data_IF_802470294987
#
_entry.id   IF_802470294987
#
_cell.length_a   1.000
_cell.length_b   1.000
_cell.length_c   1.000
_cell.angle_alpha   90.00
_cell.angle_beta   90.00
_cell.angle_gamma   90.00
#
_symmetry.space_group_name_H-M   'P 1'
#
loop_
_entity.id
_entity.type
_entity.pdbx_description
1 polymer ?
#
# COMPACT_ATOMS: atom_id res chain seq x y z
N UNK A 1 -25.04 -52.85 -28.39
CA UNK A 1 -23.34 -52.05 -28.06
C UNK A 1 -23.00 -51.07 -28.17
N UNK A 2 -23.43 -50.71 -29.73
CA UNK A 2 -23.14 -49.02 -30.29
C UNK A 2 -23.71 -48.09 -28.93
N UNK A 3 -24.57 -48.77 -28.46
CA UNK A 3 -25.48 -47.21 -27.79
C UNK A 3 -24.56 -47.25 -26.64
N UNK A 4 -24.02 -48.23 -25.87
CA UNK A 4 -22.85 -48.06 -24.82
C UNK A 4 -21.31 -47.55 -24.87
N UNK A 5 -21.22 -47.31 -25.95
CA UNK A 5 -19.99 -46.83 -26.49
C UNK A 5 -20.44 -45.52 -27.06
N UNK A 6 -21.19 -44.84 -27.57
CA UNK A 6 -21.88 -43.40 -28.07
C UNK A 6 -22.17 -42.81 -26.39
N UNK A 7 -23.27 -43.49 -25.39
CA UNK A 7 -23.03 -42.80 -23.86
C UNK A 7 -21.91 -42.72 -23.35
N UNK A 8 -20.67 -44.08 -23.58
CA UNK A 8 -19.41 -43.61 -22.87
C UNK A 8 -18.55 -42.53 -23.31
N UNK A 9 -18.66 -42.71 -24.57
CA UNK A 9 -17.44 -41.57 -24.91
C UNK A 9 -18.31 -39.74 -24.96
N UNK A 10 -19.45 -39.96 -24.83
CA UNK A 10 -20.40 -38.26 -24.40
C UNK A 10 -20.22 -38.37 -23.00
N UNK A 11 -20.19 -39.10 -21.73
CA UNK A 11 -19.47 -39.08 -20.43
C UNK A 11 -18.41 -38.42 -20.31
N UNK A 12 -17.36 -39.15 -21.79
CA UNK A 12 -15.60 -38.83 -20.87
C UNK A 12 -15.96 -37.35 -21.78
N UNK A 13 -17.00 -36.97 -22.40
CA UNK A 13 -16.59 -35.45 -23.08
C UNK A 13 -16.92 -34.95 -22.10
N UNK A 14 -18.38 -34.63 -21.53
CA UNK A 14 -18.43 -34.03 -20.31
C UNK A 14 -17.65 -33.56 -19.17
N UNK A 15 -16.59 -34.43 -18.95
CA UNK A 15 -15.53 -34.46 -18.05
C UNK A 15 -14.31 -33.62 -18.26
N UNK A 16 -14.50 -33.51 -19.79
CA UNK A 16 -12.95 -32.76 -20.63
C UNK A 16 -13.05 -31.33 -20.84
N UNK A 17 -13.93 -31.13 -20.10
CA UNK A 17 -14.18 -29.50 -20.83
C UNK A 17 -13.82 -28.92 -19.05
N UNK A 18 -12.88 -27.70 -19.45
CA UNK A 18 -12.51 -26.85 -18.06
C UNK A 18 -13.33 -25.81 -18.09
N UNK A 19 -13.67 -25.95 -16.65
CA UNK A 19 -14.20 -24.38 -16.35
C UNK A 19 -13.95 -23.31 -16.12
N UNK A 20 -13.61 -22.45 -16.88
CA UNK A 20 -12.93 -21.19 -16.96
C UNK A 20 -13.91 -20.29 -16.74
N UNK A 21 -12.72 -19.29 -15.16
CA UNK A 21 -13.72 -17.82 -15.16
C UNK A 21 -14.06 -16.89 -16.09
N UNK A 22 -14.74 -16.04 -15.83
CA UNK A 22 -14.74 -14.82 -16.83
C UNK A 22 -14.12 -13.30 -15.91
N UNK A 23 -13.10 -12.36 -16.75
CA UNK A 23 -13.11 -11.50 -16.17
C UNK A 23 -13.87 -10.53 -16.53
N UNK A 24 -15.09 -10.25 -15.11
CA UNK A 24 -16.10 -8.96 -15.78
C UNK A 24 -15.68 -7.64 -15.42
N UNK A 25 -14.58 -7.20 -14.58
CA UNK A 25 -14.23 -5.66 -14.45
C UNK A 25 -12.80 -6.20 -13.88
N UNK A 26 -11.99 -4.75 -14.13
CA UNK A 26 -10.45 -4.65 -13.67
C UNK A 26 -11.24 -3.06 -12.88
N UNK A 27 -10.19 -2.90 -11.47
CA UNK A 27 -9.73 -1.32 -11.31
C UNK A 27 -8.69 -1.79 -10.76
N UNK A 28 -7.51 -0.62 -11.11
CA UNK A 28 -6.61 -0.65 -10.49
C UNK A 28 -6.04 0.71 -9.58
N UNK A 29 -5.98 0.97 -8.60
CA UNK A 29 -5.54 1.95 -7.77
C UNK A 29 -4.31 2.38 -7.40
N UNK A 30 -3.90 3.57 -7.55
CA UNK A 30 -2.49 3.79 -6.94
C UNK A 30 -3.05 4.52 -5.89
N UNK A 31 -2.02 3.72 -4.25
CA UNK A 31 -1.82 4.54 -2.89
C UNK A 31 -0.30 4.63 -2.84
N UNK A 32 0.01 5.28 -1.52
CA UNK A 32 1.04 6.47 -1.59
C UNK A 32 2.59 4.54 -1.63
N UNK A 33 1.68 3.40 -0.53
CA UNK A 33 2.71 2.71 -0.05
C UNK A 33 2.54 1.26 -1.09
N UNK A 34 1.59 1.08 -2.43
CA UNK A 34 1.27 0.14 -3.54
C UNK A 34 0.17 0.47 -4.16
N UNK A 35 -0.92 -0.68 -4.77
CA UNK A 35 -1.33 -0.88 -5.78
C UNK A 35 -2.68 -1.47 -5.12
N UNK A 36 -3.45 -1.45 -5.38
CA UNK A 36 -5.02 -2.17 -5.07
C UNK A 36 -5.48 -2.54 -6.40
N UNK A 37 -5.64 -3.63 -6.87
CA UNK A 37 -6.46 -4.37 -7.82
C UNK A 37 -7.02 -5.12 -7.36
N UNK A 38 -8.49 -4.45 -7.83
CA UNK A 38 -9.97 -5.09 -7.68
C UNK A 38 -10.50 -6.17 -9.05
N UNK A 39 -10.74 -6.98 -8.86
CA UNK A 39 -10.83 -8.15 -9.84
C UNK A 39 -12.58 -8.52 -9.78
N UNK A 40 -13.04 -8.54 -10.20
CA UNK A 40 -14.43 -8.89 -10.40
C UNK A 40 -14.97 -9.97 -11.59
N UNK A 41 -14.90 -11.25 -10.74
CA UNK A 41 -15.37 -12.32 -12.39
C UNK A 41 -16.84 -12.63 -12.21
N UNK A 42 -17.18 -13.65 -13.26
CA UNK A 42 -18.57 -14.30 -13.17
C UNK A 42 -18.79 -15.65 -12.33
N UNK A 43 -17.55 -16.21 -11.61
CA UNK A 43 -17.54 -17.29 -10.93
C UNK A 43 -16.31 -17.23 -9.89
N UNK A 44 -16.57 -17.95 -8.40
CA UNK A 44 -15.46 -17.94 -7.42
C UNK A 44 -14.53 -18.97 -8.16
N UNK A 45 -12.90 -18.20 -8.00
CA UNK A 45 -11.89 -18.78 -8.46
C UNK A 45 -10.78 -19.44 -7.09
N UNK A 46 -10.57 -20.20 -7.09
CA UNK A 46 -9.60 -20.83 -6.00
C UNK A 46 -8.23 -20.22 -5.92
N UNK A 47 -8.31 -19.66 -4.20
CA UNK A 47 -6.60 -19.23 -4.54
C UNK A 47 -5.49 -19.93 -5.09
N UNK A 48 -5.42 -21.18 -4.93
CA UNK A 48 -4.49 -21.69 -5.40
C UNK A 48 -3.86 -21.37 -7.45
N UNK A 49 -5.66 -21.04 -7.42
CA UNK A 49 -5.73 -20.62 -9.41
C UNK A 49 -4.98 -19.01 -9.46
N UNK A 50 -4.20 -18.76 -8.56
CA UNK A 50 -4.18 -17.07 -8.76
C UNK A 50 -2.38 -16.97 -7.95
N UNK A 51 -1.78 -16.40 -8.95
CA UNK A 51 -0.22 -16.01 -8.75
C UNK A 51 -0.12 -14.28 -9.17
N UNK A 52 1.52 -14.24 -8.77
CA UNK A 52 1.62 -12.71 -8.76
C UNK A 52 3.40 -12.88 -8.79
N UNK A 53 3.70 -12.08 -9.80
CA UNK A 53 5.34 -12.26 -9.81
C UNK A 53 6.00 -11.10 -9.94
N UNK A 54 6.80 -10.81 -9.66
CA UNK A 54 7.79 -9.06 -10.24
C UNK A 54 8.90 -9.80 -11.12
N UNK A 55 8.76 -8.73 -12.18
CA UNK A 55 9.89 -9.08 -13.32
C UNK A 55 11.00 -8.06 -12.80
N UNK A 56 11.86 -8.29 -13.70
CA UNK A 56 13.40 -7.20 -13.60
C UNK A 56 13.07 -6.09 -14.63
N UNK A 57 11.90 -6.00 -15.41
CA UNK A 57 11.86 -4.37 -16.24
C UNK A 57 10.33 -3.83 -16.06
N UNK A 58 10.30 -3.72 -14.26
CA UNK A 58 9.68 -2.51 -13.44
C UNK A 58 8.06 -2.85 -13.95
N UNK A 59 7.78 -4.16 -14.16
CA UNK A 59 6.31 -5.37 -14.56
C UNK A 59 6.04 -6.05 -13.19
N UNK A 60 4.95 -5.93 -12.87
CA UNK A 60 4.67 -6.75 -12.05
C UNK A 60 3.42 -7.86 -12.84
N UNK A 61 3.64 -8.98 -12.64
CA UNK A 61 2.28 -9.99 -13.41
C UNK A 61 1.45 -10.61 -12.61
N UNK A 62 0.17 -10.34 -12.64
CA UNK A 62 -0.97 -11.69 -12.00
C UNK A 62 -1.45 -12.14 -12.89
N UNK A 63 -1.82 -13.36 -12.28
CA UNK A 63 -2.09 -14.63 -13.31
C UNK A 63 -3.26 -15.38 -12.94
N UNK A 64 -4.00 -15.42 -13.58
CA UNK A 64 -5.57 -15.76 -12.86
C UNK A 64 -5.59 -16.92 -14.13
N UNK A 65 -5.12 -18.76 -13.35
CA UNK A 65 -5.13 -19.58 -13.73
C UNK A 65 -6.79 -19.76 -14.21
N UNK A 66 -7.46 -20.77 -15.29
CA UNK A 66 -9.03 -21.07 -15.82
C UNK A 66 -9.71 -19.83 -16.09
N UNK A 67 -8.90 -18.91 -16.24
CA UNK A 67 -9.68 -17.31 -16.46
C UNK A 67 -9.76 -16.83 -17.96
N UNK A 68 -10.34 -16.14 -18.47
CA UNK A 68 -10.42 -16.06 -19.89
C UNK A 68 -11.11 -14.15 -19.82
N UNK A 69 -10.78 -13.36 -20.83
CA UNK A 69 -11.66 -12.71 -21.02
C UNK A 69 -12.84 -12.95 -21.66
N UNK A 70 -14.06 -12.15 -21.25
CA UNK A 70 -15.52 -12.52 -21.96
C UNK A 70 -15.30 -12.27 -23.40
N UNK A 71 -16.45 -13.38 -24.26
CA UNK A 71 -16.11 -13.67 -25.64
C UNK A 71 -16.90 -12.55 -26.04
N UNK A 72 -17.74 -11.66 -25.87
CA UNK A 72 -17.29 -9.86 -26.46
C UNK A 72 -16.58 -8.78 -26.28
N UNK A 73 -15.65 -9.41 -25.33
CA UNK A 73 -14.36 -8.78 -24.95
C UNK A 73 -14.82 -7.06 -24.73
N UNK A 74 -16.11 -7.16 -23.81
CA UNK A 74 -16.25 -6.22 -22.88
C UNK A 74 -15.94 -6.25 -21.54
N UNK A 75 -14.73 -5.72 -21.25
CA UNK A 75 -14.28 -5.82 -19.69
C UNK A 75 -14.33 -4.70 -19.15
N UNK A 76 -14.78 -4.16 -18.50
CA UNK A 76 -14.70 -2.68 -17.33
C UNK A 76 -13.84 -2.49 -16.66
N UNK A 77 -12.35 -1.61 -17.44
CA UNK A 77 -11.55 -1.22 -16.91
C UNK A 77 -10.89 -0.44 -16.46
N UNK A 78 -10.89 0.36 -15.26
CA UNK A 78 -10.36 1.42 -14.07
C UNK A 78 -9.40 1.36 -14.20
N UNK A 79 -8.27 2.44 -14.49
CA UNK A 79 -7.12 2.26 -14.46
C UNK A 79 -6.46 3.48 -13.45
N UNK A 80 -5.76 3.73 -12.56
CA UNK A 80 -5.30 5.34 -12.11
C UNK A 80 -4.17 5.61 -12.98
N UNK A 81 -4.47 7.04 -12.89
CA UNK A 81 -3.25 7.66 -13.96
C UNK A 81 -1.83 7.44 -13.64
N UNK A 82 -1.80 7.31 -12.34
CA UNK A 82 -0.17 6.91 -11.59
C UNK A 82 0.35 5.21 -12.28
N UNK A 83 -0.46 4.68 -12.49
CA UNK A 83 0.09 3.68 -13.22
C UNK A 83 0.76 3.77 -15.02
N UNK A 84 1.84 3.40 -14.83
CA UNK A 84 2.99 3.70 -15.94
C UNK A 84 2.18 3.17 -17.50
N UNK A 85 1.95 1.28 -17.12
CA UNK A 85 1.19 0.61 -18.36
C UNK A 85 0.14 -0.18 -17.49
N UNK A 86 -0.87 -1.01 -18.53
CA UNK A 86 -1.74 -1.75 -17.67
C UNK A 86 -2.05 -2.95 -19.32
N UNK A 87 -1.80 -4.10 -19.16
CA UNK A 87 -2.41 -4.65 -20.20
C UNK A 87 -2.57 -6.23 -20.09
N UNK A 88 -4.01 -6.18 -20.55
CA UNK A 88 -4.58 -7.87 -20.34
C UNK A 88 -4.02 -9.18 -21.26
N UNK A 89 -3.39 -10.30 -21.10
CA UNK A 89 -2.77 -10.74 -22.31
C UNK A 89 -3.20 -12.27 -21.52
N UNK A 90 -3.50 -12.58 -22.41
CA UNK A 90 -4.87 -13.96 -22.73
C UNK A 90 -3.86 -15.20 -23.30
N UNK A 91 -3.93 -16.60 -22.48
CA UNK A 91 -3.34 -17.31 -23.24
C UNK A 91 -4.02 -18.66 -23.23
N UNK A 92 -3.73 -19.67 -23.80
CA UNK A 92 -4.99 -20.76 -23.42
C UNK A 92 -4.92 -20.97 -21.97
N UNK A 93 -4.27 -21.36 -21.50
CA UNK A 93 -5.23 -21.32 -20.10
C UNK A 93 -5.10 -20.40 -19.12
N UNK A 94 -4.72 -19.33 -18.81
CA UNK A 94 -4.86 -18.11 -17.98
C UNK A 94 -5.03 -16.91 -18.74
N UNK A 95 -5.46 -15.94 -17.67
CA UNK A 95 -5.59 -14.63 -18.13
C UNK A 95 -4.44 -13.82 -17.32
N UNK A 96 -3.72 -13.04 -17.87
CA UNK A 96 -2.67 -12.50 -17.11
C UNK A 96 -2.90 -10.56 -16.88
N UNK A 97 -2.91 -9.83 -15.96
CA UNK A 97 -2.76 -8.43 -16.07
C UNK A 97 -0.67 -8.20 -15.80
N UNK A 98 -0.66 -7.71 -16.68
CA UNK A 98 0.12 -6.66 -16.80
C UNK A 98 0.22 -5.25 -15.88
N UNK A 99 1.12 -4.95 -14.85
CA UNK A 99 0.73 -3.41 -14.29
C UNK A 99 2.27 -3.51 -14.43
N UNK A 100 2.59 -1.69 -14.84
CA UNK A 100 3.97 -1.31 -14.90
C UNK A 100 3.87 -0.34 -14.12
N UNK A 101 4.70 -0.21 -12.92
CA UNK A 101 4.56 0.85 -11.88
C UNK A 101 5.89 1.75 -11.91
N UNK A 102 5.93 2.81 -11.39
CA UNK A 102 6.90 3.33 -11.02
C UNK A 102 8.46 3.37 -9.84
N UNK A 103 7.56 2.16 -9.17
CA UNK A 103 8.46 1.70 -8.19
C UNK A 103 7.81 0.11 -8.14
N UNK A 104 9.13 -0.70 -7.69
CA UNK A 104 8.48 -2.30 -7.96
C UNK A 104 8.12 -2.91 -6.98
N UNK A 105 7.14 -3.99 -7.08
CA UNK A 105 6.51 -4.67 -5.67
C UNK A 105 7.32 -5.53 -5.60
N UNK A 106 7.22 -5.39 -4.08
CA UNK A 106 7.94 -5.93 -3.46
C UNK A 106 7.50 -7.38 -2.49
N UNK A 107 6.50 -7.32 -1.90
CA UNK A 107 5.50 -7.96 -1.34
C UNK A 107 4.11 -7.70 -2.26
N UNK A 108 2.77 -8.90 -2.01
CA UNK A 108 1.90 -8.95 -2.84
C UNK A 108 0.66 -9.76 -2.07
N UNK A 109 -0.79 -9.79 -1.93
CA UNK A 109 -1.83 -10.78 -0.90
C UNK A 109 -2.49 -10.72 -1.99
N UNK A 110 -3.41 -11.79 -1.74
CA UNK A 110 -4.51 -11.78 -2.31
C UNK A 110 -5.71 -11.87 -1.11
N UNK A 111 -7.05 -11.51 -1.75
CA UNK A 111 -8.20 -11.61 -0.45
C UNK A 111 -9.44 -11.61 -1.72
N UNK A 112 -10.36 -12.69 -1.02
CA UNK A 112 -11.75 -12.80 -1.78
C UNK A 112 -12.46 -12.51 -0.45
N UNK A 113 -13.11 -11.95 -0.62
CA UNK A 113 -14.38 -10.72 0.36
C UNK A 113 -15.68 -11.57 0.52
N UNK A 114 -16.14 -12.23 1.49
CA UNK A 114 -17.04 -13.21 1.81
C UNK A 114 -18.27 -12.60 0.82
N UNK A 115 -18.75 -13.71 0.14
CA UNK A 115 -19.62 -13.83 -0.92
C UNK A 115 -20.17 -12.83 -2.54
N UNK A 116 -18.66 -12.35 -2.78
CA UNK A 116 -18.75 -11.93 -3.83
C UNK A 116 -17.44 -12.43 -4.68
N UNK A 117 -17.71 -12.68 -6.33
CA UNK A 117 -16.97 -12.89 -7.17
C UNK A 117 -15.63 -12.46 -7.30
N UNK A 118 -15.10 -12.18 -6.55
CA UNK A 118 -14.05 -10.57 -6.44
C UNK A 118 -12.98 -11.22 -6.02
N UNK A 119 -11.71 -11.01 -6.67
CA UNK A 119 -10.41 -10.77 -5.48
C UNK A 119 -9.97 -9.43 -5.72
N UNK A 120 -9.56 -9.50 -4.58
CA UNK A 120 -8.23 -7.81 -4.00
C UNK A 120 -7.00 -8.18 -4.15
N UNK A 121 -6.13 -7.79 -4.92
CA UNK A 121 -4.89 -7.94 -4.72
C UNK A 121 -4.18 -6.87 -4.18
N UNK A 122 -3.44 -6.60 -3.13
CA UNK A 122 -2.75 -5.61 -2.26
C UNK A 122 -1.13 -6.10 -2.86
N UNK A 123 -0.94 -4.85 -3.52
CA UNK A 123 0.68 -4.93 -3.90
C UNK A 123 1.35 -3.91 -3.81
N UNK A 124 2.50 -4.15 -2.74
CA UNK A 124 3.19 -3.55 -1.97
C UNK A 124 4.75 -2.79 -2.42
N UNK A 125 4.62 -1.56 -2.49
CA UNK A 125 6.19 -1.26 -3.27
C UNK A 125 6.74 -1.48 -2.48
N UNK A 126 8.63 -2.05 -2.92
CA UNK A 126 9.42 -1.82 -1.98
C UNK A 126 9.89 -0.89 -1.06
N UNK A 127 10.07 -0.96 -0.02
CA UNK A 127 10.54 -0.20 1.36
C UNK A 127 11.92 0.27 0.65
N UNK A 128 12.64 -0.36 -0.12
CA UNK A 128 13.83 0.19 -0.27
C UNK A 128 14.59 0.61 -0.81
N UNK A 129 13.20 1.75 -1.18
CA UNK A 129 14.01 3.04 -2.45
C UNK A 129 13.00 4.45 -0.97
N UNK A 130 11.79 3.96 -0.27
CA UNK A 130 11.96 4.51 0.71
C UNK A 130 13.12 5.00 1.96
N UNK A 131 13.90 4.04 1.88
CA UNK A 131 14.79 3.90 2.72
C UNK A 131 16.46 4.72 2.01
N UNK A 132 16.17 4.42 0.77
CA UNK A 132 17.61 4.89 0.16
C UNK A 132 17.34 6.65 -0.33
N UNK A 133 15.94 6.49 -0.81
CA UNK A 133 15.09 8.00 -1.33
C UNK A 133 15.53 9.18 -0.33
N UNK A 134 15.56 8.89 0.56
CA UNK A 134 15.82 9.54 2.13
C UNK A 134 17.82 9.83 2.14
N UNK A 135 18.32 9.14 1.30
CA UNK A 135 19.93 9.63 1.05
C UNK A 135 20.42 10.55 -0.05
N UNK A 136 19.46 10.47 -1.25
CA UNK A 136 19.40 11.14 -2.58
C UNK A 136 18.62 11.96 -2.89
N UNK A 137 17.48 12.59 -1.99
CA UNK A 137 16.72 13.90 -2.03
C UNK A 137 17.65 14.83 -1.14
N UNK A 138 18.54 15.27 -1.76
CA UNK A 138 18.81 16.44 -1.17
C UNK A 138 17.25 17.51 -1.42
N UNK A 139 16.49 17.32 -0.30
CA UNK A 139 15.10 17.94 -0.31
C UNK A 139 15.79 19.43 -0.29
N UNK A 140 15.98 20.22 -1.00
CA UNK A 140 16.27 21.86 -1.43
C UNK A 140 14.93 22.42 -0.15
N UNK A 141 14.63 21.68 0.99
CA UNK A 141 13.79 22.76 1.55
C UNK A 141 15.21 23.47 1.88
N UNK A 142 15.02 24.87 1.69
CA UNK A 142 15.83 25.97 2.37
C UNK A 142 14.91 25.33 4.47
N UNK A 143 15.77 24.79 5.00
CA UNK A 143 15.77 24.23 6.40
C UNK A 143 16.55 25.49 6.68
N UNK A 144 16.45 26.63 6.30
CA UNK A 144 17.17 27.95 7.21
C UNK A 144 16.23 27.88 8.47
N UNK A 145 16.34 26.61 9.30
CA UNK A 145 16.29 26.46 10.58
C UNK A 145 17.78 26.32 11.28
N UNK A 146 17.94 27.66 10.74
CA UNK A 146 19.08 27.92 11.74
C UNK A 146 18.63 28.14 12.95
N UNK A 147 18.45 27.12 14.33
CA UNK A 147 17.83 26.82 15.45
C UNK A 147 17.59 25.51 16.14
N UNK A 148 17.09 25.47 16.77
CA UNK A 148 16.33 23.81 16.94
C UNK A 148 15.87 23.19 16.27
N UNK A 149 15.10 22.16 16.41
CA UNK A 149 14.13 21.86 14.91
C UNK A 149 12.88 22.22 15.94
N UNK A 150 12.04 22.16 14.78
CA UNK A 150 10.56 22.48 15.39
C UNK A 150 9.98 21.60 16.11
N UNK A 151 10.12 20.16 16.23
CA UNK A 151 10.08 19.50 16.99
C UNK A 151 10.20 19.31 18.23
N UNK A 152 11.71 19.27 18.41
CA UNK A 152 12.14 19.53 19.94
C UNK A 152 11.15 20.79 20.63
N UNK A 153 11.53 21.82 19.98
CA UNK A 153 10.98 23.12 20.48
C UNK A 153 9.83 22.84 20.55
N UNK A 154 9.00 22.17 19.79
CA UNK A 154 7.27 22.12 20.53
C UNK A 154 7.07 20.99 21.74
N UNK A 155 8.23 20.18 21.31
CA UNK A 155 8.19 19.16 22.60
C UNK A 155 8.40 19.81 24.11
N UNK A 156 9.94 20.35 23.72
CA UNK A 156 10.48 20.82 24.99
C UNK A 156 9.63 22.03 25.84
N UNK A 157 9.03 23.00 24.97
CA UNK A 157 7.80 23.98 25.55
C UNK A 157 6.13 23.49 26.16
N UNK A 158 5.83 22.32 24.83
CA UNK A 158 4.37 21.63 25.97
C UNK A 158 4.96 20.98 27.29
N UNK A 159 6.39 20.19 27.03
CA UNK A 159 6.82 19.80 28.66
C UNK A 159 6.93 20.31 29.94
N UNK A 160 7.79 21.56 29.13
CA UNK A 160 7.52 23.03 30.74
C UNK A 160 6.84 23.24 30.67
N UNK A 161 5.68 23.68 29.91
CA UNK A 161 4.26 23.97 30.39
C UNK A 161 3.67 23.52 30.90
N UNK A 162 3.33 22.06 30.71
CA UNK A 162 2.67 21.21 31.59
C UNK A 162 3.13 21.04 32.79
N UNK A 163 4.78 20.80 33.25
CA UNK A 163 5.65 21.27 34.75
C UNK A 163 5.24 22.02 35.16
N UNK A 164 4.67 23.70 34.69
CA UNK A 164 4.80 24.72 35.25
C UNK A 164 3.78 24.82 36.25
N UNK A 165 2.48 23.96 35.02
CA UNK A 165 1.13 24.18 35.28
C UNK A 165 0.49 22.93 36.62
N UNK A 166 1.72 22.18 36.50
CA UNK A 166 1.51 20.77 37.64
C UNK A 166 2.43 21.29 39.05
N UNK A 167 2.86 22.50 38.89
CA UNK A 167 3.54 22.99 39.78
C UNK A 167 2.47 23.73 40.86
N UNK A 168 1.97 24.39 39.97
CA UNK A 168 0.97 25.80 40.46
C UNK A 168 0.17 25.28 41.03
N UNK A 169 -0.61 24.09 40.74
CA UNK A 169 -1.95 23.40 40.89
C UNK A 169 -1.54 22.74 42.71
N UNK A 170 -0.28 22.24 42.64
CA UNK A 170 0.53 21.77 43.65
C UNK A 170 0.55 22.83 44.97
N UNK A 171 -0.10 22.93 46.34
CA UNK A 171 -0.36 23.33 47.88
C UNK A 171 0.83 24.09 48.22
N UNK A 172 2.23 23.92 47.60
CA UNK A 172 3.67 23.42 47.86
C UNK A 172 4.03 25.25 47.78
N UNK A 173 4.74 25.96 48.17
CA UNK A 173 5.18 27.31 48.30
C UNK A 173 5.85 27.23 46.61
N UNK A 174 5.08 28.08 45.39
CA UNK A 174 5.27 27.73 44.40
C UNK A 174 6.96 27.91 44.10
N UNK A 175 7.64 29.21 44.42
CA UNK A 175 8.98 29.33 44.54
C UNK A 175 9.96 28.14 44.87
N UNK A 176 9.22 27.12 45.84
CA UNK A 176 10.22 26.44 46.09
C UNK A 176 9.77 24.53 45.53
N UNK A 177 8.57 25.02 44.96
CA UNK A 177 8.28 23.58 44.18
C UNK A 177 9.04 23.12 42.45
N UNK A 178 9.90 22.39 42.95
CA UNK A 178 10.07 21.46 41.70
C UNK A 178 9.78 21.08 40.37
N UNK A 179 8.29 20.85 40.48
CA UNK A 179 8.26 20.91 38.91
C UNK A 179 7.86 22.21 38.49
N UNK A 180 7.74 23.00 39.52
CA UNK A 180 7.35 25.01 38.69
C UNK A 180 9.14 25.39 38.14
N UNK A 181 9.69 24.92 39.31
CA UNK A 181 11.36 25.43 38.57
C UNK A 181 11.85 24.73 37.13
N UNK A 182 11.52 23.23 37.66
CA UNK A 182 11.80 22.40 36.09
C UNK A 182 11.03 22.91 34.83
N UNK A 183 9.76 23.30 34.85
CA UNK A 183 9.02 23.62 33.75
C UNK A 183 9.44 24.99 33.74
N UNK A 184 9.61 26.28 34.36
CA UNK A 184 10.20 27.22 34.02
C UNK A 184 11.74 27.46 33.04
N UNK A 185 12.56 26.65 34.01
CA UNK A 185 13.93 26.32 33.51
C UNK A 185 13.63 25.55 32.09
N UNK A 186 12.99 24.65 31.89
CA UNK A 186 12.86 24.65 30.88
C UNK A 186 12.43 25.28 28.59
N UNK A 187 11.47 25.95 29.96
CA UNK A 187 11.19 27.14 28.54
C UNK A 187 12.15 27.96 28.52
N UNK A 188 12.46 28.13 29.40
CA UNK A 188 13.83 29.48 29.29
C UNK A 188 14.85 29.32 28.47
N UNK A 189 15.26 27.75 29.00
CA UNK A 189 16.73 27.26 28.21
C UNK A 189 16.66 26.85 26.73
N UNK A 190 15.11 26.58 26.58
CA UNK A 190 14.80 26.10 25.06
C UNK A 190 14.57 27.64 24.13
N UNK A 191 13.98 28.67 24.72
CA UNK A 191 13.93 30.02 24.33
C UNK A 191 15.63 30.31 24.09
N UNK A 192 16.24 30.10 25.27
CA UNK A 192 17.79 30.97 25.13
C UNK A 192 18.46 29.69 23.58
N UNK A 193 18.30 28.79 23.89
CA UNK A 193 19.31 27.47 22.54
C UNK A 193 18.74 28.18 21.49
N UNK A 194 17.71 28.19 21.33
CA UNK A 194 16.86 28.55 20.02
C UNK A 194 17.59 30.04 19.34
N UNK A 195 17.54 30.91 20.36
CA UNK A 195 17.99 32.13 19.86
C UNK A 195 19.82 32.35 19.65
N UNK A 196 20.58 31.52 20.18
CA UNK A 196 21.54 31.05 20.39
C UNK A 196 22.01 30.66 18.68
N UNK A 197 21.37 29.31 18.81
CA UNK A 197 21.25 28.39 17.38
C UNK A 197 20.88 29.18 16.37
N UNK A 198 20.25 30.29 16.06
CA UNK A 198 19.65 30.99 15.07
C UNK A 198 20.73 32.11 14.68
N UNK A 199 21.39 32.62 15.39
CA UNK A 199 22.40 33.79 15.39
C UNK A 199 23.91 33.14 15.39
N UNK A 200 24.08 31.75 15.05
CA UNK A 200 25.48 30.88 14.03
C UNK A 200 25.13 30.57 13.10
#
# INVERSE_FOLDING_TARGET
MLAKIFTSFLLYHSFAFPFYCQLQSVQVDSKLNGIIVKLELDSLLDYKNISGWQSDNDWFYLTLYQCKTPLNGSILKSVHKDILKFEIIENEESLQLGIKSKEPIDQFNFSTPFNKNTIIASLHFSTKILATGNKNKTINHHFDDVGISMGIKTWLNTTGVGLTISGLVREDKMTENFHFKAGLSIIITTFILDKILRNF
#
